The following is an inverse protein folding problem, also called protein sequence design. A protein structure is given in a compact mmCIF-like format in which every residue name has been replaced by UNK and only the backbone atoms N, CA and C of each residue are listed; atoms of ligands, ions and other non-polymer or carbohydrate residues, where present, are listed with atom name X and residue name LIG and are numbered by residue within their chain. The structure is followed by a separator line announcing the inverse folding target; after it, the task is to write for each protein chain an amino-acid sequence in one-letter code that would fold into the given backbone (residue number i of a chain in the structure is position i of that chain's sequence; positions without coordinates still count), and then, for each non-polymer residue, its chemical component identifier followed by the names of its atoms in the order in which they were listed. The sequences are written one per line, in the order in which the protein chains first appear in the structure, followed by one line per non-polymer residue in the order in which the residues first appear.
data_IF_842005191129
#
_entry.id   IF_842005191129
#
_cell.length_a   1.000
_cell.length_b   1.000
_cell.length_c   1.000
_cell.angle_alpha   90.00
_cell.angle_beta   90.00
_cell.angle_gamma   90.00
#
_symmetry.space_group_name_H-M   'P 1'
#
loop_
_entity.id
_entity.type
_entity.pdbx_description
1 polymer ?
#
# COMPACT_ATOMS: atom_id res chain seq x y z
N UNK A 1 -13.76 -15.22 -11.68
CA UNK A 1 -15.52 -15.04 -11.99
C UNK A 1 -15.95 -16.06 -10.97
N UNK A 2 -16.51 -15.89 -9.84
CA UNK A 2 -16.86 -16.84 -8.96
C UNK A 2 -18.03 -17.51 -8.95
N UNK A 3 -17.84 -18.81 -8.61
CA UNK A 3 -18.79 -19.71 -9.73
C UNK A 3 -19.56 -19.97 -8.11
N UNK A 4 -19.55 -19.92 -6.96
CA UNK A 4 -20.66 -20.26 -5.89
C UNK A 4 -20.99 -18.93 -5.49
N UNK A 5 -22.18 -19.16 -4.76
CA UNK A 5 -23.01 -18.02 -3.63
C UNK A 5 -22.66 -18.23 -2.70
N UNK A 6 -21.77 -16.36 -2.73
CA UNK A 6 -21.67 -15.71 -1.31
C UNK A 6 -22.24 -14.99 -0.07
N UNK A 7 -22.23 -15.28 1.01
CA UNK A 7 -23.07 -14.30 1.63
C UNK A 7 -22.66 -13.13 1.89
N UNK A 8 -23.24 -11.86 1.91
CA UNK A 8 -22.73 -10.46 2.39
C UNK A 8 -22.10 -10.42 3.47
N UNK A 9 -22.82 -11.19 4.59
CA UNK A 9 -22.30 -10.90 5.95
C UNK A 9 -20.99 -11.58 5.98
N UNK A 10 -20.51 -12.53 5.36
CA UNK A 10 -19.19 -13.70 5.22
C UNK A 10 -18.08 -12.37 4.62
N UNK A 11 -18.68 -11.95 3.87
CA UNK A 11 -17.98 -10.40 2.89
C UNK A 11 -17.37 -9.03 3.52
N UNK A 12 -18.07 -9.06 4.53
CA UNK A 12 -18.19 -7.78 5.59
C UNK A 12 -17.32 -8.82 6.74
N UNK A 13 -17.17 -9.58 6.93
CA UNK A 13 -16.77 -10.06 8.33
C UNK A 13 -15.31 -10.44 7.78
N UNK A 14 -15.20 -11.30 6.10
CA UNK A 14 -14.03 -11.21 5.89
C UNK A 14 -13.04 -10.07 5.77
N UNK A 15 -13.69 -8.85 5.27
CA UNK A 15 -13.11 -7.47 5.23
C UNK A 15 -12.37 -6.62 6.52
N UNK A 16 -13.15 -7.15 7.60
CA UNK A 16 -12.77 -6.68 9.02
C UNK A 16 -11.60 -7.57 9.36
N UNK A 17 -11.50 -8.35 9.08
CA UNK A 17 -10.05 -9.43 9.71
C UNK A 17 -9.20 -9.34 8.52
N UNK A 18 -9.37 -9.19 6.86
CA UNK A 18 -8.22 -8.53 6.17
C UNK A 18 -8.11 -6.95 6.26
N UNK A 19 -8.58 -6.29 7.37
CA UNK A 19 -8.06 -4.92 7.46
C UNK A 19 -7.44 -4.64 8.87
N UNK A 20 -7.61 -5.87 9.91
CA UNK A 20 -6.66 -5.80 11.10
C UNK A 20 -5.81 -6.58 10.78
N UNK A 21 -5.66 -7.81 9.94
CA UNK A 21 -4.49 -8.69 10.07
C UNK A 21 -3.09 -7.81 8.93
N UNK A 22 -3.71 -6.60 8.24
CA UNK A 22 -3.00 -5.92 7.54
C UNK A 22 -2.16 -5.08 8.51
N UNK A 23 -2.92 -4.42 9.25
CA UNK A 23 -2.58 -3.52 10.53
C UNK A 23 -1.66 -4.41 11.38
N UNK A 24 -2.13 -5.33 11.65
CA UNK A 24 -1.23 -5.95 12.66
C UNK A 24 0.28 -6.69 12.02
N UNK A 25 0.13 -6.33 10.71
CA UNK A 25 1.71 -6.69 9.97
C UNK A 25 2.32 -5.44 9.46
N UNK A 26 1.64 -4.13 10.23
CA UNK A 26 2.06 -2.89 9.69
C UNK A 26 3.55 -2.04 10.89
N UNK A 27 4.52 -3.25 10.72
CA UNK A 27 5.83 -2.96 11.42
C UNK A 27 5.97 -1.62 11.18
N UNK A 28 7.72 -1.25 11.84
CA UNK A 28 9.00 0.04 11.75
C UNK A 28 9.29 -0.36 10.38
N UNK A 29 9.57 -1.23 9.29
CA UNK A 29 10.13 -1.56 8.84
C UNK A 29 8.98 -1.76 7.12
N UNK A 30 7.44 -2.12 7.23
CA UNK A 30 6.49 -1.88 6.42
C UNK A 30 6.38 -0.66 6.25
N UNK A 31 6.67 0.47 7.17
CA UNK A 31 6.27 1.47 7.59
C UNK A 31 6.73 2.46 6.60
N UNK A 32 8.34 1.76 6.43
CA UNK A 32 9.37 2.97 6.43
C UNK A 32 9.38 2.45 4.60
N UNK A 33 9.13 0.79 4.23
CA UNK A 33 8.97 0.69 2.68
C UNK A 33 8.01 1.70 2.21
N UNK A 34 6.88 1.88 3.19
CA UNK A 34 5.54 1.95 2.78
C UNK A 34 5.46 3.78 2.10
N UNK A 35 6.19 4.74 3.34
CA UNK A 35 6.54 5.86 3.31
C UNK A 35 7.42 6.05 1.74
N UNK A 36 8.91 5.36 1.79
CA UNK A 36 9.42 5.35 0.66
C UNK A 36 8.85 4.97 -0.62
N UNK A 37 7.89 4.36 -0.63
CA UNK A 37 6.97 3.73 -2.22
C UNK A 37 6.22 5.35 -2.17
N UNK A 38 5.95 5.61 -1.24
CA UNK A 38 4.52 7.07 -1.35
C UNK A 38 5.73 8.09 -1.89
N UNK A 39 7.22 7.98 -1.31
CA UNK A 39 8.34 9.40 -1.86
C UNK A 39 8.79 8.83 -3.26
N UNK A 40 8.78 7.44 -3.86
CA UNK A 40 9.46 7.31 -5.32
C UNK A 40 10.52 6.44 -4.82
N UNK A 41 11.06 6.08 -3.52
CA UNK A 41 12.60 5.53 -3.49
C UNK A 41 12.02 4.87 -1.85
N UNK A 42 10.96 3.29 -2.80
CA UNK A 42 11.14 2.67 -1.88
C UNK A 42 12.59 1.80 -1.37
N UNK A 43 12.53 1.46 -0.45
CA UNK A 43 13.11 0.32 0.17
C UNK A 43 12.97 -1.42 0.45
N UNK A 44 13.07 -1.95 -0.94
CA UNK A 44 12.53 -3.23 -1.06
C UNK A 44 13.43 -4.24 -0.16
N UNK A 45 14.39 -3.56 0.50
CA UNK A 45 15.51 -4.84 1.59
C UNK A 45 14.45 -4.42 2.96
N UNK A 46 14.13 -3.85 3.11
CA UNK A 46 13.26 -3.49 4.26
C UNK A 46 11.67 -4.39 4.46
N UNK A 47 11.16 -4.66 2.92
CA UNK A 47 10.65 -5.95 3.22
C UNK A 47 10.18 -7.35 2.84
N UNK A 48 12.48 -7.46 2.97
CA UNK A 48 13.01 -8.49 2.43
C UNK A 48 12.57 -9.03 0.61
N UNK A 49 12.25 -8.26 -0.19
CA UNK A 49 12.33 -8.32 -1.28
C UNK A 49 12.92 -7.61 -2.13
N UNK A 50 14.06 -7.91 -2.64
CA UNK A 50 14.78 -6.86 -3.30
C UNK A 50 14.45 -6.72 -5.00
N UNK A 51 14.34 -7.86 -5.48
CA UNK A 51 14.00 -8.19 -6.68
C UNK A 51 12.29 -8.10 -7.29
N UNK A 52 12.40 -7.78 -6.25
CA UNK A 52 10.28 -6.66 -6.58
C UNK A 52 10.36 -5.35 -7.49
N UNK A 53 11.49 -4.62 -7.11
CA UNK A 53 11.56 -3.68 -7.72
C UNK A 53 11.82 -3.46 -8.95
N UNK A 54 11.83 -5.06 -9.82
CA UNK A 54 11.42 -4.73 -11.08
C UNK A 54 10.29 -5.70 -12.03
N UNK A 55 9.53 -5.59 -11.00
CA UNK A 55 8.30 -5.85 -11.24
C UNK A 55 7.64 -4.69 -12.13
N UNK A 56 6.45 -5.87 -13.33
CA UNK A 56 6.03 -4.18 -13.83
C UNK A 56 4.82 -3.44 -13.28
N UNK A 57 4.20 -3.94 -12.33
CA UNK A 57 3.29 -3.67 -11.39
C UNK A 57 3.61 -2.24 -10.57
N UNK A 58 5.03 -3.10 -9.71
CA UNK A 58 5.81 -1.84 -8.83
C UNK A 58 6.17 -0.98 -9.92
N UNK A 59 6.81 -0.70 -11.28
CA UNK A 59 7.45 0.27 -11.90
C UNK A 59 6.12 0.72 -12.47
N UNK A 60 5.50 0.74 -12.73
CA UNK A 60 3.52 1.54 -13.11
C UNK A 60 3.51 2.15 -12.07
N UNK A 61 3.53 1.43 -10.77
CA UNK A 61 3.16 1.83 -9.04
C UNK A 61 3.85 3.41 -9.20
N UNK A 62 5.40 3.65 -8.80
CA UNK A 62 6.02 4.54 -9.16
C UNK A 62 5.52 5.63 -10.15
N UNK A 63 5.46 5.30 -11.31
CA UNK A 63 5.36 6.33 -12.72
C UNK A 63 3.78 7.78 -11.83
N UNK A 64 2.81 6.32 -10.88
CA UNK A 64 1.44 7.16 -11.11
C UNK A 64 1.95 7.95 -9.80
N UNK A 65 2.79 7.80 -8.73
CA UNK A 65 3.27 8.24 -8.27
C UNK A 65 3.48 9.78 -8.55
N UNK A 66 4.88 9.27 -9.05
CA UNK A 66 5.51 10.58 -9.67
C UNK A 66 4.21 11.47 -10.61
N UNK A 67 3.85 10.96 -11.11
CA UNK A 67 2.40 11.48 -12.27
C UNK A 67 1.96 12.42 -10.82
N UNK A 68 1.39 11.70 -9.79
CA UNK A 68 0.38 12.47 -8.57
C UNK A 68 1.18 13.50 -8.11
N UNK A 69 2.44 13.30 -7.79
CA UNK A 69 2.89 14.25 -7.10
C UNK A 69 3.25 15.45 -7.83
N UNK A 70 3.19 15.75 -9.38
CA UNK A 70 3.54 16.71 -10.18
C UNK A 70 1.81 16.93 -10.25
N UNK A 71 1.00 16.49 -10.35
CA UNK A 71 -0.07 16.92 -11.38
C UNK A 71 -1.53 17.46 -10.11
N UNK A 72 -1.13 16.70 -8.96
CA UNK A 72 -1.77 16.76 -7.73
C UNK A 72 -1.52 16.77 -6.29
N UNK A 73 -0.57 18.09 -5.87
CA UNK A 73 0.35 17.75 -5.01
C UNK A 73 -0.63 17.91 -3.53
N UNK A 74 -1.92 18.11 -3.98
CA UNK A 74 -2.81 18.44 -2.70
C UNK A 74 -3.56 16.75 -2.17
N UNK A 75 -3.47 16.13 -3.17
CA UNK A 75 -3.86 14.64 -3.16
C UNK A 75 -2.63 13.89 -2.90
N UNK A 76 -1.39 14.16 -3.25
CA UNK A 76 -0.21 13.47 -2.82
C UNK A 76 0.22 13.76 -1.39
N UNK A 77 -0.23 14.92 -1.04
CA UNK A 77 0.24 15.73 0.74
C UNK A 77 -1.18 14.91 1.49
N UNK A 78 -2.25 14.92 1.17
CA UNK A 78 -3.49 13.82 1.94
C UNK A 78 -2.91 12.62 1.80
N UNK A 79 -2.72 12.00 0.83
CA UNK A 79 -2.20 10.34 0.75
C UNK A 79 -0.94 10.37 2.23
N UNK A 80 0.33 11.13 2.13
CA UNK A 80 1.38 11.41 3.23
C UNK A 80 0.97 11.15 4.15
N UNK A 81 -0.52 12.13 4.72
CA UNK A 81 -0.63 12.53 5.91
C UNK A 81 -1.42 11.20 6.51
N UNK A 82 -2.37 10.88 5.69
CA UNK A 82 -3.27 9.32 6.12
C UNK A 82 -2.02 8.38 6.24
N UNK A 83 -0.86 8.26 5.15
CA UNK A 83 0.05 6.95 5.68
C UNK A 83 0.81 6.90 6.87
N UNK A 84 1.10 8.58 7.10
CA UNK A 84 1.80 8.98 8.42
C UNK A 84 0.73 8.42 9.50
N UNK A 85 -0.55 8.63 9.31
CA UNK A 85 -1.15 8.88 10.88
C UNK A 85 -1.95 6.81 10.95
N UNK A 86 -1.26 6.15 10.04
CA UNK A 86 -1.34 4.74 10.07
C UNK A 86 -0.33 4.29 10.79
N UNK A 87 1.20 4.23 10.45
CA UNK A 87 2.11 4.35 10.97
C UNK A 87 2.68 4.34 12.23
N UNK A 88 1.93 5.26 12.87
CA UNK A 88 2.25 5.85 14.52
C UNK A 88 1.46 5.01 15.77
#
# INVERSE_FOLDING_TARGET
MTKARVNLDDLLETRERLVADIRSRLDEKAGTFLLGLHDSTPDFDAIERPQEADLPAVRWKLINLEKLKRDNLAKYAEHKAALEALIR
#
